data_IF_412014718345
#
_entry.id   IF_412014718345
#
_cell.length_a   1.000
_cell.length_b   1.000
_cell.length_c   1.000
_cell.angle_alpha   90.00
_cell.angle_beta   90.00
_cell.angle_gamma   90.00
#
_symmetry.space_group_name_H-M   'P 1'
#
loop_
_entity.id
_entity.type
_entity.pdbx_description
1 polymer ?
#
# COMPACT_ATOMS: atom_id res chain seq x y z
N UNK A 1 -7.81 -0.44 -11.10
CA UNK A 1 -8.56 0.57 -10.83
C UNK A 1 -8.11 1.83 -10.61
N UNK A 2 -8.12 3.42 -11.20
CA UNK A 2 -6.81 4.13 -11.09
C UNK A 2 -7.58 5.35 -10.23
N UNK A 3 -6.50 5.71 -9.48
CA UNK A 3 -6.92 6.95 -8.20
C UNK A 3 -7.36 8.01 -9.07
N UNK A 4 -7.56 8.56 -10.75
CA UNK A 4 -7.81 9.10 -10.85
C UNK A 4 -9.54 9.33 -10.80
N UNK A 5 -9.67 8.26 -11.61
CA UNK A 5 -11.48 7.50 -11.19
C UNK A 5 -11.97 7.67 -10.04
N UNK A 6 -11.12 7.63 -8.66
CA UNK A 6 -11.37 7.94 -7.38
C UNK A 6 -12.02 9.02 -6.94
N UNK A 7 -11.74 10.62 -7.64
CA UNK A 7 -12.12 11.45 -7.58
C UNK A 7 -13.46 11.89 -7.48
N UNK A 8 -14.52 11.40 -8.21
CA UNK A 8 -15.72 11.28 -8.45
C UNK A 8 -16.63 10.87 -7.42
N UNK A 9 -15.93 9.93 -6.38
CA UNK A 9 -16.74 9.33 -4.94
C UNK A 9 -16.69 10.02 -3.84
N UNK A 10 -17.25 10.19 -3.17
CA UNK A 10 -17.61 10.69 -1.67
C UNK A 10 -16.56 10.11 -1.06
N UNK A 11 -16.18 10.98 0.75
CA UNK A 11 -15.12 10.33 1.44
C UNK A 11 -15.77 8.97 1.93
N UNK A 12 -16.70 8.71 1.85
CA UNK A 12 -17.53 7.15 2.61
C UNK A 12 -17.32 6.22 1.77
N UNK A 13 -17.13 7.10 0.23
CA UNK A 13 -17.35 5.32 -0.57
C UNK A 13 -15.61 5.61 -1.07
N UNK A 14 -14.98 6.30 -1.11
CA UNK A 14 -13.35 6.16 -0.88
C UNK A 14 -13.03 5.55 -0.03
N UNK A 15 -13.31 5.50 0.95
CA UNK A 15 -12.76 4.78 2.53
C UNK A 15 -13.45 3.13 2.35
N UNK A 16 -14.64 2.99 1.85
CA UNK A 16 -15.25 1.87 1.62
C UNK A 16 -14.45 0.61 0.54
N UNK A 17 -14.28 1.77 -0.65
CA UNK A 17 -13.59 1.30 -1.79
C UNK A 17 -11.70 0.85 -1.89
N UNK A 18 -11.22 1.53 -1.40
CA UNK A 18 -9.73 1.66 -1.05
C UNK A 18 -9.67 1.32 0.12
N UNK A 19 -9.86 1.41 1.29
CA UNK A 19 -9.98 1.08 2.73
C UNK A 19 -9.47 1.57 3.92
N UNK A 20 -9.04 2.82 2.85
CA UNK A 20 -8.56 3.98 4.06
C UNK A 20 -9.02 5.11 3.61
N UNK A 21 -9.56 6.13 4.88
CA UNK A 21 -9.64 7.41 4.71
C UNK A 21 -8.81 8.30 3.79
N UNK A 22 -9.29 9.44 3.01
CA UNK A 22 -8.67 10.24 1.82
C UNK A 22 -7.56 10.95 2.72
N UNK A 23 -7.35 11.23 3.97
CA UNK A 23 -6.38 11.95 4.79
C UNK A 23 -5.46 10.81 5.06
N UNK A 24 -5.51 9.81 5.09
CA UNK A 24 -4.88 8.92 5.46
C UNK A 24 -3.88 8.58 4.46
N UNK A 25 -4.66 8.36 3.07
CA UNK A 25 -4.39 8.02 1.91
C UNK A 25 -3.38 9.14 0.97
N UNK A 26 -3.62 10.50 1.63
CA UNK A 26 -2.60 11.34 1.05
C UNK A 26 -1.56 11.31 2.12
N UNK A 27 -1.37 11.29 3.24
CA UNK A 27 0.40 10.88 4.27
C UNK A 27 0.15 10.18 3.66
N UNK A 28 0.13 8.90 3.48
CA UNK A 28 0.84 7.67 2.65
C UNK A 28 1.47 8.32 1.63
N UNK A 29 0.88 8.78 0.47
CA UNK A 29 1.54 8.79 -0.42
C UNK A 29 2.86 10.04 -0.52
N UNK A 30 2.58 11.15 0.61
CA UNK A 30 3.73 11.72 0.89
C UNK A 30 4.90 11.30 1.53
N UNK A 31 4.78 9.95 2.27
CA UNK A 31 5.69 9.11 2.88
C UNK A 31 6.60 8.38 1.96
N UNK A 32 5.65 7.93 0.64
CA UNK A 32 6.17 7.68 -0.72
C UNK A 32 6.95 8.35 -1.28
N UNK A 33 6.40 9.58 -1.57
CA UNK A 33 7.08 10.74 -2.25
C UNK A 33 8.70 11.33 -1.42
N UNK A 34 8.40 11.32 0.07
CA UNK A 34 9.62 11.49 0.05
C UNK A 34 10.67 10.38 0.48
N UNK A 35 10.36 9.39 0.07
CA UNK A 35 11.04 7.69 0.38
C UNK A 35 11.62 8.40 -1.21
N UNK A 36 10.92 8.56 -2.53
CA UNK A 36 11.75 8.20 -3.75
C UNK A 36 12.43 9.83 -3.80
N UNK A 37 12.44 10.99 -3.38
CA UNK A 37 13.07 12.00 -2.77
C UNK A 37 14.59 12.03 -2.57
N UNK A 38 14.47 10.80 -1.51
CA UNK A 38 16.08 10.59 -0.64
C UNK A 38 16.62 9.52 -1.80
N UNK A 39 16.56 9.29 -3.07
CA UNK A 39 17.21 8.16 -3.58
C UNK A 39 18.24 9.04 -3.79
N UNK A 40 19.73 8.10 -3.67
CA UNK A 40 21.07 8.46 -4.08
C UNK A 40 20.87 8.87 -5.76
N UNK A 41 20.48 7.70 -6.44
CA UNK A 41 19.93 7.05 -7.77
C UNK A 41 18.50 7.07 -8.01
N UNK A 42 18.46 7.74 -9.09
CA UNK A 42 16.44 7.81 -9.59
C UNK A 42 16.90 6.62 -10.40
N UNK A 43 16.67 5.47 -10.66
CA UNK A 43 16.53 4.41 -11.52
C UNK A 43 15.59 4.96 -12.64
N UNK A 44 15.19 3.68 -13.05
CA UNK A 44 14.41 3.99 -14.07
C UNK A 44 12.67 4.23 -13.76
N UNK A 45 12.33 5.37 -14.46
CA UNK A 45 10.83 5.84 -13.83
C UNK A 45 9.98 5.00 -14.15
N UNK A 46 9.15 4.67 -12.73
CA UNK A 46 8.06 3.49 -12.66
C UNK A 46 6.93 4.45 -13.60
N UNK A 47 6.15 3.17 -14.33
CA UNK A 47 4.95 3.29 -15.08
C UNK A 47 3.86 3.49 -14.64
N UNK A 48 3.58 3.20 -13.11
CA UNK A 48 2.20 3.43 -12.48
C UNK A 48 2.76 4.68 -11.38
N UNK A 49 2.14 5.93 -11.06
CA UNK A 49 2.05 7.15 -10.69
C UNK A 49 2.04 6.32 -8.98
N UNK A 50 2.59 7.51 -8.18
CA UNK A 50 3.26 7.13 -6.67
C UNK A 50 1.40 6.93 -5.95
N UNK A 51 0.30 7.15 -6.69
CA UNK A 51 -1.15 7.36 -5.82
C UNK A 51 -1.50 6.25 -6.37
N UNK A 52 -1.48 5.02 -7.56
CA UNK A 52 -1.72 4.48 -8.22
C UNK A 52 -1.10 3.05 -7.58
N UNK A 53 0.36 3.52 -7.34
CA UNK A 53 1.39 2.15 -6.99
C UNK A 53 0.74 2.09 -5.52
N UNK A 54 0.53 2.72 -4.65
CA UNK A 54 -0.36 2.32 -3.18
C UNK A 54 -1.83 2.22 -3.34
N UNK A 55 -2.72 2.70 -4.35
CA UNK A 55 -3.67 2.10 -4.57
C UNK A 55 -3.90 0.42 -4.92
N UNK A 56 -2.78 0.19 -5.69
CA UNK A 56 -2.42 -1.69 -6.01
C UNK A 56 -1.92 -2.30 -4.78
N UNK A 57 -1.60 -1.59 -3.98
CA UNK A 57 -0.58 -2.54 -2.46
C UNK A 57 -1.80 -2.86 -1.91
N UNK A 58 -2.72 -1.13 -1.77
CA UNK A 58 -3.90 -1.58 -0.44
C UNK A 58 -4.66 -2.90 -1.04
N UNK A 59 -5.07 -2.51 -2.72
CA UNK A 59 -6.01 -3.37 -2.95
C UNK A 59 -5.82 -5.23 -2.64
N UNK A 60 -4.34 -5.51 -3.18
CA UNK A 60 -3.43 -6.26 -2.74
C UNK A 60 -4.02 -6.91 -1.28
N UNK A 61 -3.52 -6.10 -0.47
CA UNK A 61 -3.06 -6.70 0.91
C UNK A 61 -4.81 -6.41 1.39
N UNK A 62 -5.54 -6.25 0.92
CA UNK A 62 -7.52 -5.87 1.38
C UNK A 62 -8.18 -6.92 0.95
N UNK A 63 -8.18 -7.58 -0.57
CA UNK A 63 -8.74 -8.02 -1.19
C UNK A 63 -8.14 -9.22 -1.59
N UNK A 64 -6.72 -9.42 -1.11
CA UNK A 64 -6.12 -10.94 -1.50
C UNK A 64 -5.85 -11.13 -3.08
N UNK A 65 -6.08 -10.33 -4.07
CA UNK A 65 -5.88 -10.47 -5.34
C UNK A 65 -4.66 -10.68 -5.60
N UNK A 66 -4.90 -11.95 -6.89
CA UNK A 66 -3.84 -13.11 -7.55
C UNK A 66 -3.11 -11.38 -8.02
N UNK A 67 -1.61 -11.68 -8.06
CA UNK A 67 -0.97 -10.83 -8.95
C UNK A 67 -0.75 -10.45 -10.16
N UNK A 68 -1.48 -12.31 -10.37
CA UNK A 68 -1.52 -11.61 -12.13
C UNK A 68 -3.12 -11.00 -12.35
N UNK A 69 -4.26 -11.15 -11.45
CA UNK A 69 -5.47 -10.32 -11.83
C UNK A 69 -5.08 -8.66 -11.39
N UNK A 70 -3.96 -8.09 -10.77
CA UNK A 70 -3.35 -7.24 -10.38
C UNK A 70 -2.77 -6.40 -11.55
N UNK A 71 -2.04 -7.54 -12.34
CA UNK A 71 -1.08 -7.20 -13.14
C UNK A 71 -2.16 -6.67 -14.83
N UNK A 72 -2.93 -7.63 -14.86
CA UNK A 72 -3.98 -7.65 -16.25
C UNK A 72 -4.93 -6.16 -16.03
N UNK A 73 -5.39 -6.10 -14.49
CA UNK A 73 -5.75 -5.05 -14.37
C UNK A 73 -5.04 -3.50 -14.77
N UNK A 74 -4.02 -3.21 -14.36
CA UNK A 74 -3.16 -2.43 -14.38
C UNK A 74 -2.34 -2.19 -15.66
N UNK A 75 -2.40 -3.05 -16.22
CA UNK A 75 -1.82 -2.95 -17.77
C UNK A 75 -0.12 -3.46 -17.35
N UNK A 76 0.25 -4.34 -16.80
CA UNK A 76 1.57 -4.04 -16.53
C UNK A 76 1.93 -5.77 -15.77
N UNK A 77 2.94 -6.13 -16.25
CA UNK A 77 4.07 -7.33 -15.80
C UNK A 77 3.77 -7.83 -14.13
N UNK A 78 3.35 -8.88 -14.09
CA UNK A 78 3.11 -9.69 -12.99
C UNK A 78 4.61 -9.19 -11.45
N UNK A 79 5.42 -9.52 -12.37
CA UNK A 79 7.09 -9.39 -12.01
C UNK A 79 7.07 -7.25 -11.34
N UNK A 80 6.35 -6.86 -11.91
CA UNK A 80 6.56 -5.44 -11.66
C UNK A 80 4.98 -4.97 -10.28
N UNK A 81 4.49 -5.70 -10.39
CA UNK A 81 2.85 -5.92 -9.41
C UNK A 81 3.94 -6.19 -8.13
N UNK A 82 4.75 -7.38 -8.12
CA UNK A 82 5.38 -7.57 -6.79
C UNK A 82 6.23 -7.23 -6.02
N UNK A 83 7.30 -6.20 -7.16
CA UNK A 83 8.06 -4.91 -7.11
C UNK A 83 7.49 -3.85 -6.29
N UNK A 84 6.21 -3.47 -7.02
CA UNK A 84 5.56 -2.52 -5.93
C UNK A 84 5.07 -2.14 -4.94
N UNK A 85 4.43 -3.50 -4.75
CA UNK A 85 4.05 -4.01 -3.33
C UNK A 85 4.97 -4.00 -2.42
N UNK A 86 6.07 -5.19 -2.57
CA UNK A 86 7.13 -4.79 -1.68
C UNK A 86 7.95 -3.52 -1.76
N UNK A 87 8.01 -2.65 -2.99
CA UNK A 87 8.23 -1.36 -2.71
C UNK A 87 7.80 -0.47 -1.70
N UNK A 88 6.52 -0.31 -1.50
CA UNK A 88 5.58 0.28 -0.93
C UNK A 88 5.55 0.52 0.29
N UNK A 89 5.75 -1.20 0.96
CA UNK A 89 5.33 -2.13 2.47
C UNK A 89 6.56 -1.42 3.07
N UNK A 90 8.12 -1.53 2.01
CA UNK A 90 9.50 -1.16 2.84
C UNK A 90 9.24 0.35 2.86
N UNK A 91 8.68 0.93 2.02
CA UNK A 91 8.89 2.49 2.54
C UNK A 91 7.67 3.27 3.54
N UNK A 92 6.81 1.91 3.73
CA UNK A 92 5.81 2.75 4.81
C UNK A 92 6.13 1.93 6.22
N UNK A 93 6.82 0.58 6.16
CA UNK A 93 7.69 0.28 7.02
C UNK A 93 8.11 1.34 7.22
N UNK A 94 9.55 1.54 6.59
CA UNK A 94 10.67 2.52 7.22
C UNK A 94 10.11 3.61 7.60
N UNK A 95 8.69 3.98 7.41
CA UNK A 95 8.17 5.66 8.02
C UNK A 95 7.81 5.25 9.76
N UNK A 96 7.83 3.91 9.84
CA UNK A 96 7.20 3.78 11.13
C UNK A 96 5.89 4.37 11.46
N UNK A 97 5.07 5.56 11.09
CA UNK A 97 3.55 5.54 11.12
C UNK A 97 2.79 5.31 11.39
N UNK A 98 3.11 3.86 10.43
CA UNK A 98 1.66 3.05 9.87
C UNK A 98 2.10 1.39 10.74
N UNK A 99 2.99 1.66 12.06
CA UNK A 99 3.17 0.38 12.27
C UNK A 99 2.24 0.38 13.90
N UNK A 100 1.73 -0.83 13.88
CA UNK A 100 0.98 -1.21 14.95
C UNK A 100 2.10 -1.20 16.31
N UNK A 101 1.31 -0.57 17.62
CA UNK A 101 1.66 -1.07 18.31
C UNK A 101 2.63 -1.81 18.45
N UNK A 102 3.68 -1.96 19.67
CA UNK A 102 4.17 -3.50 19.93
C UNK A 102 3.21 -3.72 21.44
N UNK A 103 2.54 -4.29 21.19
CA UNK A 103 1.62 -5.43 22.40
C UNK A 103 1.78 -4.62 23.58
N UNK A 104 1.28 -3.60 24.28
CA UNK A 104 0.20 -2.80 25.04
C UNK A 104 -1.02 -3.04 25.56
N UNK A 105 -1.83 -3.80 24.98
CA UNK A 105 -3.29 -3.53 25.17
C UNK A 105 -3.59 -3.61 26.52
N UNK A 106 -3.31 -2.12 27.19
CA UNK A 106 -3.41 -1.43 28.25
C UNK A 106 -3.92 0.07 28.02
N UNK A 107 -4.33 -0.21 27.35
CA UNK A 107 -5.42 1.42 27.52
C UNK A 107 -6.48 1.46 26.72
N UNK A 108 -7.75 1.66 27.34
CA UNK A 108 -9.13 2.36 26.79
C UNK A 108 -9.10 3.29 25.85
N UNK A 109 -8.36 3.90 25.45
CA UNK A 109 -8.35 5.35 25.21
C UNK A 109 -7.25 5.61 23.85
N UNK A 110 -6.85 5.12 23.19
CA UNK A 110 -6.29 5.29 22.15
C UNK A 110 -7.01 4.79 20.83
N UNK A 111 -7.42 5.81 20.04
CA UNK A 111 -8.54 5.76 18.97
C UNK A 111 -7.96 4.89 17.53
N UNK A 112 -7.27 3.65 17.75
CA UNK A 112 -7.00 2.98 16.55
C UNK A 112 -7.80 3.26 15.26
N UNK A 113 -7.62 4.30 14.44
CA UNK A 113 -8.79 4.49 13.28
C UNK A 113 -8.86 3.50 12.22
N UNK A 114 -7.47 2.84 12.13
CA UNK A 114 -7.35 1.96 10.82
C UNK A 114 -6.43 0.65 11.16
N UNK A 115 -7.06 -0.27 11.50
CA UNK A 115 -6.11 -1.66 11.61
C UNK A 115 -6.22 -2.30 10.31
N UNK A 116 -4.79 -2.50 8.93
CA UNK A 116 -4.83 -3.56 7.72
C UNK A 116 -3.77 -4.23 8.41
N UNK A 117 -4.59 -5.98 8.77
CA UNK A 117 -3.66 -7.06 9.22
C UNK A 117 -3.28 -7.62 7.54
N UNK A 118 -2.10 -7.65 7.44
CA UNK A 118 -1.69 -8.69 6.51
C UNK A 118 -1.50 -10.14 7.08
N UNK A 119 -2.05 -11.38 6.40
CA UNK A 119 -1.95 -12.32 6.70
C UNK A 119 -0.61 -13.13 6.54
N UNK A 120 0.66 -12.28 6.17
CA UNK A 120 1.50 -12.57 5.22
C UNK A 120 1.82 -13.56 4.54
N UNK A 121 1.84 -14.16 3.86
CA UNK A 121 2.65 -15.45 2.48
C UNK A 121 3.74 -15.44 3.43
N UNK A 122 4.36 -16.17 4.22
CA UNK A 122 5.30 -17.25 4.71
C UNK A 122 6.06 -17.40 3.28
N UNK A 123 7.11 -16.69 3.30
CA UNK A 123 8.03 -17.63 1.91
C UNK A 123 8.24 -18.88 2.15
N UNK A 124 7.34 -19.97 1.23
CA UNK A 124 7.73 -21.51 1.56
C UNK A 124 9.50 -21.63 1.60
N UNK A 125 10.38 -22.39 2.37
CA UNK A 125 11.06 -22.57 2.14
C UNK A 125 11.47 -23.43 1.49
N UNK A 126 11.94 -23.22 0.15
CA UNK A 126 12.11 -24.98 -0.62
C UNK A 126 13.13 -25.92 -0.01
N UNK A 127 12.61 -27.22 0.08
CA UNK A 127 13.73 -28.31 0.46
C UNK A 127 15.17 -28.41 0.25
N UNK A 128 16.24 -27.88 0.28
CA UNK A 128 17.66 -28.15 0.07
C UNK A 128 17.40 -29.52 -0.67
#
# INVERSE_FOLDING_TARGET
MRYQKLNRFSDSEFKRLVGVPRPVFTEMVEVLEKAESLKKKSGRPHTLAIEDQLLLTLNYLRNYSTQLELAANYHIAESNVNRTIKKVEDALMKSRRFTLPKRSITTADEHFNWVIIDATECSIERPK
#
